data_IF_182507233427
#
_entry.id   IF_182507233427
#
_cell.length_a   1.000
_cell.length_b   1.000
_cell.length_c   1.000
_cell.angle_alpha   90.00
_cell.angle_beta   90.00
_cell.angle_gamma   90.00
#
_symmetry.space_group_name_H-M   'P 1'
#
loop_
_entity.id
_entity.type
_entity.pdbx_description
1 polymer ?
#
# COMPACT_ATOMS: atom_id res chain seq x y z
N UNK A 1 -11.81 25.37 9.41
CA UNK A 1 -12.58 24.86 9.20
C UNK A 1 -13.79 26.15 8.67
N UNK A 2 -14.19 26.91 7.81
CA UNK A 2 -15.09 28.01 7.78
C UNK A 2 -16.43 27.75 7.94
N UNK A 3 -17.14 26.36 8.15
CA UNK A 3 -17.97 26.09 8.44
C UNK A 3 -18.77 25.56 9.74
N UNK A 4 -17.83 25.69 10.55
CA UNK A 4 -17.45 24.67 11.53
C UNK A 4 -18.27 23.20 11.82
N UNK A 5 -17.57 22.87 10.90
CA UNK A 5 -18.28 21.44 10.56
C UNK A 5 -17.30 20.45 11.77
N UNK A 6 -16.18 20.78 12.20
CA UNK A 6 -15.26 20.12 13.16
C UNK A 6 -15.48 20.16 14.72
N UNK A 7 -16.07 19.53 15.49
CA UNK A 7 -16.41 19.74 16.75
C UNK A 7 -15.07 19.00 17.35
N UNK A 8 -14.12 20.50 18.11
CA UNK A 8 -12.83 19.49 19.07
C UNK A 8 -13.39 19.40 20.14
N UNK A 9 -14.64 19.58 20.63
CA UNK A 9 -14.79 18.99 21.97
C UNK A 9 -15.74 18.13 22.06
N UNK A 10 -16.01 17.25 20.77
CA UNK A 10 -16.63 15.83 20.66
C UNK A 10 -15.99 14.88 21.50
N UNK A 11 -16.36 13.90 22.41
CA UNK A 11 -16.05 13.14 23.67
C UNK A 11 -16.70 11.92 22.47
N UNK A 12 -15.90 11.11 23.11
CA UNK A 12 -16.17 9.46 22.16
C UNK A 12 -17.59 8.84 22.60
N UNK A 13 -18.10 8.00 22.53
CA UNK A 13 -19.42 8.10 22.67
C UNK A 13 -19.63 6.35 21.44
N UNK A 14 -20.02 5.57 22.13
CA UNK A 14 -20.46 4.35 22.10
C UNK A 14 -21.85 3.81 21.53
N UNK A 15 -22.33 3.58 20.09
CA UNK A 15 -23.36 3.39 19.76
C UNK A 15 -23.75 1.78 19.22
N UNK A 16 -24.60 1.34 19.69
CA UNK A 16 -25.48 0.54 19.15
C UNK A 16 -26.02 -0.14 17.76
N UNK A 17 -25.82 -0.65 16.79
CA UNK A 17 -26.25 -0.72 15.28
C UNK A 17 -27.19 -1.92 15.21
N UNK A 18 -27.98 -2.40 15.16
CA UNK A 18 -28.39 -3.48 14.10
C UNK A 18 -28.30 -3.56 13.23
N UNK A 19 -27.70 -4.45 12.39
CA UNK A 19 -27.75 -4.12 11.07
C UNK A 19 -27.54 -6.23 10.25
N UNK A 20 -27.84 -5.85 9.10
CA UNK A 20 -28.16 -7.29 8.31
C UNK A 20 -26.58 -7.57 7.80
N UNK A 21 -25.56 -7.00 7.73
CA UNK A 21 -24.54 -7.57 6.99
C UNK A 21 -23.47 -6.20 7.40
N UNK A 22 -22.79 -6.59 7.03
CA UNK A 22 -21.03 -5.88 7.39
C UNK A 22 -19.87 -5.91 5.99
N UNK A 23 -20.01 -4.36 5.54
CA UNK A 23 -18.78 -4.85 4.61
C UNK A 23 -17.16 -4.51 5.70
N UNK A 24 -16.57 -4.76 5.44
CA UNK A 24 -14.64 -4.97 6.30
C UNK A 24 -14.56 -3.93 4.72
N UNK A 25 -14.29 -2.69 4.79
CA UNK A 25 -13.19 -1.95 3.99
C UNK A 25 -12.10 -1.09 4.75
N UNK A 26 -11.34 -1.63 5.38
CA UNK A 26 -10.68 -0.79 6.35
C UNK A 26 -8.95 -0.62 5.71
N UNK A 27 -9.15 -0.53 4.58
CA UNK A 27 -7.85 0.46 3.94
C UNK A 27 -6.60 -0.67 4.08
N UNK A 28 -5.44 0.15 4.19
CA UNK A 28 -4.29 -0.21 4.61
C UNK A 28 -3.02 0.82 5.49
N UNK A 29 -2.23 0.52 5.50
CA UNK A 29 -0.78 1.14 5.84
C UNK A 29 0.14 0.93 5.16
N UNK A 30 0.75 2.32 5.04
CA UNK A 30 2.20 2.01 3.68
C UNK A 30 2.94 1.65 4.57
N UNK A 31 3.99 0.80 4.13
CA UNK A 31 5.11 -0.01 4.87
C UNK A 31 5.71 1.34 5.75
N UNK A 32 6.27 1.28 6.89
CA UNK A 32 7.52 1.48 7.66
C UNK A 32 8.95 1.22 6.98
N UNK A 33 9.90 1.78 6.18
CA UNK A 33 10.84 1.64 6.01
C UNK A 33 11.92 1.96 6.78
N UNK A 34 11.85 2.00 7.98
CA UNK A 34 12.90 2.20 9.13
C UNK A 34 13.75 0.97 9.54
N UNK A 35 12.60 0.10 8.80
CA UNK A 35 13.86 -1.39 9.61
C UNK A 35 14.33 -1.63 7.84
N UNK A 36 14.67 -0.79 7.09
CA UNK A 36 15.35 -1.38 6.08
C UNK A 36 16.77 -0.47 6.07
N UNK A 37 17.42 -0.64 6.91
CA UNK A 37 18.73 -0.04 7.33
C UNK A 37 19.46 0.71 6.33
N UNK A 38 19.54 -0.21 4.83
CA UNK A 38 20.10 0.31 4.15
C UNK A 38 19.82 0.98 3.24
N UNK A 39 18.58 1.58 3.20
CA UNK A 39 18.09 2.71 2.67
C UNK A 39 18.28 4.07 3.67
N UNK A 40 18.79 4.13 4.71
CA UNK A 40 18.85 5.38 5.47
C UNK A 40 17.50 6.05 6.05
N UNK A 41 16.14 5.90 5.55
CA UNK A 41 15.24 6.42 5.98
C UNK A 41 15.44 6.09 7.44
N UNK A 42 14.96 7.73 8.18
CA UNK A 42 15.12 7.81 9.34
C UNK A 42 16.30 8.27 9.95
N UNK A 43 17.35 8.32 9.19
CA UNK A 43 18.80 8.79 9.31
C UNK A 43 19.70 9.88 8.58
N UNK A 44 19.22 9.60 7.75
CA UNK A 44 19.66 10.84 6.43
C UNK A 44 18.44 11.31 5.93
N UNK A 45 18.72 12.64 5.78
CA UNK A 45 17.58 13.64 5.99
C UNK A 45 17.05 13.88 5.01
N UNK A 46 17.47 13.81 3.84
CA UNK A 46 16.60 13.70 2.19
C UNK A 46 16.64 12.35 1.80
N UNK A 47 16.52 11.42 2.83
CA UNK A 47 15.35 10.33 2.28
C UNK A 47 14.24 9.99 2.88
N UNK A 48 13.43 10.45 1.88
CA UNK A 48 11.54 10.54 2.59
C UNK A 48 11.16 9.30 1.65
N UNK A 49 9.63 9.46 2.03
CA UNK A 49 8.95 8.83 1.43
C UNK A 49 8.09 8.69 0.43
N UNK A 50 6.78 7.91 -0.28
CA UNK A 50 6.69 8.30 -1.52
C UNK A 50 5.29 9.10 -0.94
N UNK A 51 4.97 9.08 0.14
CA UNK A 51 3.84 9.91 1.30
C UNK A 51 4.32 11.18 1.54
N UNK A 52 5.43 10.94 2.14
CA UNK A 52 6.03 12.78 2.42
C UNK A 52 6.40 13.15 1.07
N UNK A 53 6.91 12.94 0.13
CA UNK A 53 6.85 13.87 -1.59
C UNK A 53 5.43 14.24 -2.02
N UNK A 54 4.65 13.26 -1.71
CA UNK A 54 2.93 13.28 -2.28
C UNK A 54 2.40 14.83 -1.42
N UNK A 55 2.44 14.82 0.06
CA UNK A 55 2.52 16.15 0.77
C UNK A 55 3.02 17.39 0.48
N UNK A 56 4.25 16.74 -0.31
CA UNK A 56 4.72 18.41 -0.15
C UNK A 56 4.07 19.14 -1.88
N UNK A 57 3.93 17.75 -2.95
CA UNK A 57 3.64 18.10 -4.26
C UNK A 57 1.92 18.94 -3.97
N UNK A 58 1.34 18.58 -2.78
CA UNK A 58 0.03 19.37 -2.32
C UNK A 58 0.16 20.59 -2.49
N UNK A 59 -0.55 21.22 -3.11
CA UNK A 59 -0.65 22.94 -2.64
C UNK A 59 -1.27 23.47 -1.08
N UNK A 60 -1.98 22.10 -0.48
CA UNK A 60 -2.47 22.48 0.47
C UNK A 60 -1.62 21.76 1.82
N UNK A 61 -0.38 21.16 1.31
CA UNK A 61 0.75 20.72 2.11
C UNK A 61 1.56 21.17 2.99
N UNK A 62 2.42 21.05 3.25
CA UNK A 62 3.26 21.82 4.40
C UNK A 62 4.38 22.92 3.92
N UNK A 63 4.39 22.75 2.76
CA UNK A 63 5.60 23.65 1.28
C UNK A 63 4.54 24.22 0.67
N UNK A 64 3.33 24.16 0.77
CA UNK A 64 2.38 25.19 -0.44
C UNK A 64 2.82 24.56 -1.67
N UNK A 65 2.83 23.42 -2.37
CA UNK A 65 3.14 22.71 -3.33
C UNK A 65 4.29 22.38 -3.77
N UNK A 66 5.37 22.93 -3.39
CA UNK A 66 6.94 22.62 -3.69
C UNK A 66 7.63 21.66 -3.17
N UNK A 67 8.12 20.92 -3.97
CA UNK A 67 9.07 19.72 -3.53
C UNK A 67 10.55 20.51 -2.96
N UNK A 68 10.54 19.86 -1.70
CA UNK A 68 12.03 20.74 -1.05
C UNK A 68 12.75 19.97 -0.35
N UNK A 69 13.79 19.84 -0.48
CA UNK A 69 14.80 19.25 0.61
C UNK A 69 14.67 19.13 1.86
N UNK A 70 14.85 18.35 2.35
CA UNK A 70 14.46 18.47 3.86
C UNK A 70 15.38 19.16 5.01
N UNK A 71 16.58 18.73 4.23
CA UNK A 71 18.37 19.14 4.68
C UNK A 71 18.27 21.26 4.98
N UNK A 72 18.00 21.51 4.08
CA UNK A 72 17.70 23.01 3.38
C UNK A 72 16.61 24.05 2.84
N UNK A 73 15.44 23.27 2.48
CA UNK A 73 14.26 23.56 1.95
C UNK A 73 14.30 24.16 0.51
N UNK A 74 15.32 23.80 -0.05
CA UNK A 74 16.26 24.21 -1.19
C UNK A 74 15.34 23.13 -2.28
N UNK A 75 14.71 23.41 -3.74
CA UNK A 75 14.34 22.51 -4.87
C UNK A 75 15.68 21.62 -5.42
N UNK A 76 15.42 20.20 -5.02
CA UNK A 76 16.47 19.11 -5.37
C UNK A 76 16.35 19.65 -6.88
N UNK A 77 17.28 19.30 -7.56
CA UNK A 77 17.97 19.03 -9.02
C UNK A 77 18.05 17.65 -9.63
N UNK A 78 18.33 16.72 -8.56
CA UNK A 78 18.36 15.22 -9.07
C UNK A 78 17.74 14.99 -8.19
N UNK A 79 16.67 13.62 -8.26
CA UNK A 79 15.63 12.93 -7.35
C UNK A 79 15.68 11.85 -7.92
N UNK A 80 15.40 10.71 -6.99
CA UNK A 80 15.32 9.03 -7.52
C UNK A 80 14.11 8.81 -6.76
N UNK A 81 13.49 7.66 -7.58
CA UNK A 81 12.63 7.04 -6.91
C UNK A 81 12.91 5.59 -6.78
N UNK A 82 12.71 4.86 -5.47
CA UNK A 82 12.97 3.94 -5.61
C UNK A 82 11.92 2.32 -5.33
N UNK A 83 11.74 1.81 -6.27
CA UNK A 83 10.82 1.16 -6.21
C UNK A 83 10.26 -0.14 -5.52
N UNK A 84 9.40 -0.96 -5.17
CA UNK A 84 9.23 -2.20 -4.53
C UNK A 84 10.05 -2.23 -2.79
N UNK A 85 10.25 -0.84 -2.08
CA UNK A 85 10.50 -0.57 -0.68
C UNK A 85 9.30 -1.08 0.08
N UNK A 86 9.32 -2.82 0.89
CA UNK A 86 8.35 -3.32 1.16
C UNK A 86 7.13 -4.04 0.67
N UNK A 87 7.68 -4.61 -0.80
CA UNK A 87 7.37 -4.83 -1.26
C UNK A 87 8.47 -6.36 -2.35
N UNK A 88 7.93 -6.88 -2.56
CA UNK A 88 8.68 -8.47 -3.31
C UNK A 88 9.59 -8.72 -3.04
N UNK A 89 9.79 -8.85 -1.37
CA UNK A 89 10.74 -8.99 -0.79
C UNK A 89 10.48 -10.22 0.35
N UNK A 90 11.06 -10.99 0.28
CA UNK A 90 10.73 -12.39 0.99
C UNK A 90 11.39 -12.13 2.55
N UNK A 91 12.60 -11.61 2.42
CA UNK A 91 13.73 -11.66 3.26
C UNK A 91 12.87 -10.57 4.60
N UNK A 92 11.95 -9.84 4.24
CA UNK A 92 11.11 -9.25 5.40
C UNK A 92 10.14 -9.40 5.20
N UNK A 93 9.92 -10.93 5.01
CA UNK A 93 7.82 -11.23 4.89
C UNK A 93 7.18 -10.83 4.10
N UNK A 94 7.39 -10.00 2.90
CA UNK A 94 6.69 -9.45 2.27
C UNK A 94 6.76 -9.63 1.04
N UNK A 95 6.29 -10.99 0.37
CA UNK A 95 6.91 -11.68 -0.64
C UNK A 95 5.38 -11.27 -2.02
N UNK A 96 4.92 -10.11 -1.26
CA UNK A 96 3.80 -9.62 -2.96
C UNK A 96 4.16 -8.85 -3.60
N UNK A 97 3.43 -8.36 -4.35
CA UNK A 97 3.24 -6.74 -5.35
C UNK A 97 2.06 -6.19 -4.60
N UNK A 98 2.64 -4.47 -4.28
CA UNK A 98 1.75 -4.07 -3.76
C UNK A 98 0.92 -3.26 -4.89
N UNK A 99 1.24 -3.38 -5.83
CA UNK A 99 0.51 -3.32 -7.28
C UNK A 99 0.91 -2.13 -7.57
N UNK A 100 0.51 -0.75 -6.91
CA UNK A 100 0.18 0.71 -7.00
C UNK A 100 1.65 1.42 -7.00
N UNK A 101 2.91 0.58 -6.37
CA UNK A 101 4.07 1.45 -6.07
C UNK A 101 4.50 2.10 -7.37
N UNK A 102 4.53 1.64 -9.01
CA UNK A 102 4.92 1.45 -10.16
C UNK A 102 4.11 3.27 -10.66
N UNK A 103 2.80 2.87 -10.51
CA UNK A 103 2.30 3.41 -11.10
C UNK A 103 2.13 5.35 -10.15
N UNK A 104 2.14 5.20 -9.11
CA UNK A 104 2.35 6.30 -8.05
C UNK A 104 3.44 7.15 -8.01
N UNK A 105 4.62 6.45 -8.00
CA UNK A 105 5.89 6.70 -8.17
C UNK A 105 5.92 7.37 -9.69
N UNK A 106 5.67 7.14 -10.78
CA UNK A 106 5.79 7.76 -11.83
C UNK A 106 4.87 9.32 -11.93
N UNK A 107 3.45 8.90 -11.36
CA UNK A 107 2.80 10.00 -10.90
C UNK A 107 3.65 11.56 -10.11
N UNK A 108 3.77 10.60 -9.14
CA UNK A 108 5.09 12.10 -8.72
C UNK A 108 6.28 12.14 -9.36
N UNK A 109 7.00 11.39 -9.97
CA UNK A 109 7.73 11.81 -11.12
C UNK A 109 7.71 13.08 -11.63
N UNK A 110 6.38 12.56 -12.42
CA UNK A 110 5.74 13.48 -13.65
C UNK A 110 5.79 14.72 -12.90
N UNK A 111 5.39 14.79 -11.97
CA UNK A 111 4.51 16.52 -10.75
C UNK A 111 5.52 17.03 -10.53
N UNK A 112 6.85 16.26 -9.86
CA UNK A 112 8.28 17.12 -9.61
C UNK A 112 8.72 17.45 -11.20
N UNK A 113 8.84 16.94 -12.39
CA UNK A 113 9.15 17.89 -13.26
C UNK A 113 8.07 18.75 -13.90
N UNK A 114 6.62 19.04 -13.82
CA UNK A 114 5.72 20.06 -14.01
C UNK A 114 6.20 20.99 -12.63
N UNK A 115 6.69 20.76 -11.61
CA UNK A 115 6.41 21.88 -10.91
C UNK A 115 7.91 22.61 -10.89
N UNK A 116 8.93 21.65 -11.20
CA UNK A 116 10.37 22.21 -11.22
C UNK A 116 10.96 21.48 -12.60
N UNK A 117 10.81 22.00 -13.66
CA UNK A 117 11.44 21.22 -15.18
C UNK A 117 12.85 21.61 -15.24
N UNK A 118 13.45 21.92 -14.48
CA UNK A 118 14.89 21.47 -14.10
C UNK A 118 15.34 20.51 -13.50
N UNK A 119 14.50 19.44 -12.89
CA UNK A 119 14.61 18.40 -12.42
C UNK A 119 14.99 17.40 -13.12
N UNK A 120 16.18 16.28 -12.59
CA UNK A 120 16.19 15.05 -13.01
C UNK A 120 15.61 14.10 -12.36
N UNK A 121 14.84 13.57 -13.01
CA UNK A 121 14.50 12.02 -11.99
C UNK A 121 14.42 10.52 -12.43
N UNK A 122 15.02 9.80 -11.63
CA UNK A 122 15.72 8.52 -11.90
C UNK A 122 14.91 7.46 -10.96
N UNK A 123 14.12 6.72 -12.11
CA UNK A 123 13.42 5.94 -10.59
C UNK A 123 14.29 4.28 -11.25
N UNK A 124 14.25 3.74 -10.02
CA UNK A 124 14.93 2.12 -9.48
C UNK A 124 14.04 1.67 -9.30
N UNK A 125 13.82 0.12 -10.32
CA UNK A 125 12.87 -0.63 -10.62
C UNK A 125 13.12 -1.82 -10.84
N UNK A 126 12.48 -3.11 -10.52
CA UNK A 126 12.91 -4.42 -10.77
C UNK A 126 12.35 -5.05 -12.23
N UNK A 127 10.84 -4.98 -12.14
CA UNK A 127 9.90 -4.57 -13.07
C UNK A 127 8.93 -3.33 -13.26
N UNK A 128 8.60 -2.77 -14.35
CA UNK A 128 7.29 -2.03 -14.19
C UNK A 128 6.25 -2.56 -14.52
N UNK A 129 4.98 -2.48 -13.46
CA UNK A 129 3.73 -3.43 -13.29
C UNK A 129 2.53 -2.12 -13.74
N UNK A 130 2.85 -1.81 -14.82
CA UNK A 130 1.68 -1.04 -15.44
C UNK A 130 0.16 -1.62 -16.55
N UNK A 131 -0.41 -2.53 -15.98
CA UNK A 131 -1.04 -2.96 -16.22
C UNK A 131 -2.66 -2.96 -16.46
N UNK A 132 -2.96 -1.88 -15.93
CA UNK A 132 -4.46 -1.37 -15.92
C UNK A 132 -4.52 -0.66 -17.40
N UNK A 133 -5.84 -0.07 -17.83
CA UNK A 133 -6.29 0.59 -18.88
C UNK A 133 -5.33 1.98 -18.97
N UNK A 134 -4.66 2.84 -20.01
CA UNK A 134 -4.26 3.32 -20.31
C UNK A 134 -2.57 3.46 -19.17
N UNK A 135 -2.26 2.54 -18.59
CA UNK A 135 -1.12 2.54 -17.48
C UNK A 135 0.56 2.61 -18.68
N UNK A 136 0.16 1.75 -19.69
CA UNK A 136 1.38 1.21 -20.07
C UNK A 136 1.75 2.75 -21.08
N UNK A 137 0.78 3.41 -21.46
CA UNK A 137 0.64 4.86 -22.43
C UNK A 137 1.61 5.55 -21.28
N UNK A 138 0.83 6.08 -19.75
CA UNK A 138 1.24 6.63 -18.76
C UNK A 138 3.07 6.00 -18.90
N UNK A 139 3.23 5.34 -18.75
CA UNK A 139 4.36 4.65 -18.68
C UNK A 139 5.16 5.22 -19.73
N UNK A 140 4.63 5.01 -21.09
CA UNK A 140 5.75 5.45 -22.20
C UNK A 140 6.08 7.01 -21.68
N UNK A 141 4.65 7.71 -21.79
CA UNK A 141 5.15 9.51 -21.03
C UNK A 141 5.97 9.51 -20.18
N UNK A 142 5.73 8.95 -19.27
CA UNK A 142 7.09 9.10 -18.45
C UNK A 142 8.33 8.85 -19.31
N UNK A 143 8.70 8.33 -19.86
CA UNK A 143 10.09 7.99 -20.65
C UNK A 143 10.04 9.16 -21.77
N UNK A 144 9.33 9.17 -22.71
CA UNK A 144 9.35 9.89 -23.34
C UNK A 144 8.91 11.61 -23.61
N UNK A 145 8.14 11.92 -22.76
CA UNK A 145 7.66 13.44 -22.51
C UNK A 145 8.36 13.76 -21.26
N UNK A 146 8.55 13.29 -20.15
CA UNK A 146 8.92 13.66 -19.04
C UNK A 146 10.57 13.81 -19.31
N UNK A 147 11.35 12.43 -19.88
CA UNK A 147 12.67 12.33 -19.80
C UNK A 147 13.40 11.77 -18.37
N UNK A 148 12.16 10.74 -17.91
CA UNK A 148 12.43 10.14 -16.27
C UNK A 148 13.32 8.63 -17.12
N UNK A 149 14.62 8.94 -16.67
CA UNK A 149 15.28 7.75 -16.38
C UNK A 149 14.64 6.76 -15.33
N UNK A 150 14.92 5.25 -16.54
CA UNK A 150 14.86 4.22 -15.49
C UNK A 150 15.84 3.18 -15.71
N UNK A 151 16.24 2.80 -14.23
CA UNK A 151 17.77 2.17 -13.90
C UNK A 151 16.60 0.31 -13.77
N UNK A 152 17.08 -0.14 -14.49
CA UNK A 152 16.24 -1.86 -14.03
C UNK A 152 17.81 -2.12 -12.93
N UNK A 153 17.08 -2.02 -11.63
CA UNK A 153 18.17 -2.54 -10.47
C UNK A 153 17.34 -2.57 -9.21
N UNK A 154 17.57 -3.05 -8.18
CA UNK A 154 17.17 -2.95 -6.98
C UNK A 154 18.70 -2.39 -6.24
N UNK A 155 18.50 -1.35 -5.87
CA UNK A 155 19.65 -0.40 -4.85
C UNK A 155 19.88 -1.51 -3.23
N UNK A 156 21.14 -1.46 -3.65
CA UNK A 156 22.02 -2.52 -2.71
C UNK A 156 21.98 -1.64 -1.33
N UNK A 157 22.47 -0.40 -1.52
CA UNK A 157 22.42 0.75 -0.69
C UNK A 157 22.57 2.12 -0.87
N UNK A 158 22.04 3.12 -0.05
CA UNK A 158 22.17 4.46 -0.43
C UNK A 158 23.71 5.06 0.66
N UNK A 159 24.28 5.71 0.46
CA UNK A 159 24.97 6.31 1.81
C UNK A 159 25.09 7.98 1.53
N UNK A 160 25.01 8.53 2.35
CA UNK A 160 25.16 9.88 2.59
C UNK A 160 26.46 10.87 2.55
N UNK A 161 26.34 11.64 1.70
CA UNK A 161 27.83 12.31 1.48
C UNK A 161 27.75 12.99 2.75
N UNK A 162 29.08 14.14 2.71
CA UNK A 162 29.35 15.40 3.80
C UNK A 162 28.42 16.64 3.36
N UNK A 163 28.02 16.70 1.90
CA UNK A 163 27.60 17.70 1.46
C UNK A 163 25.57 17.39 1.54
N UNK A 164 25.22 16.40 2.28
CA UNK A 164 24.17 15.86 2.32
C UNK A 164 23.73 15.40 1.07
N UNK A 165 24.09 15.27 0.41
CA UNK A 165 24.01 14.54 -1.26
C UNK A 165 23.52 12.96 -0.90
N UNK A 166 22.98 12.10 -1.58
CA UNK A 166 22.58 10.82 -1.56
C UNK A 166 23.38 10.03 -2.36
N UNK A 167 24.58 9.17 -2.48
CA UNK A 167 24.98 8.02 -2.99
C UNK A 167 23.95 6.78 -3.71
N UNK A 168 23.61 6.74 -4.63
CA UNK A 168 22.90 5.28 -4.36
C UNK A 168 23.66 4.30 -5.23
N UNK A 169 24.31 2.95 -4.88
CA UNK A 169 24.43 1.88 -5.30
C UNK A 169 23.91 0.98 -5.84
N UNK A 170 23.92 0.43 -7.16
CA UNK A 170 22.74 -0.37 -7.63
C UNK A 170 23.64 -0.97 -8.77
N UNK A 171 23.63 -2.42 -8.84
CA UNK A 171 22.97 -3.04 -10.37
C UNK A 171 22.53 -2.77 -11.33
N UNK A 172 22.98 -2.11 -12.38
CA UNK A 172 21.94 -2.16 -13.44
C UNK A 172 22.10 -3.17 -14.45
N UNK A 173 20.73 -4.11 -14.54
CA UNK A 173 20.76 -5.10 -14.16
C UNK A 173 21.18 -5.39 -16.27
N UNK A 174 20.07 -4.10 -16.84
CA UNK A 174 20.34 -3.94 -18.07
C UNK A 174 21.77 -3.79 -18.70
N UNK A 175 22.65 -3.61 -17.94
CA UNK A 175 24.43 -3.16 -18.62
C UNK A 175 25.03 -4.07 -17.70
N UNK A 176 24.47 -4.83 -17.05
CA UNK A 176 25.56 -6.05 -16.58
C UNK A 176 26.49 -5.31 -15.89
N UNK A 177 26.42 -4.27 -14.70
CA UNK A 177 27.51 -3.27 -13.96
C UNK A 177 27.17 -2.61 -13.04
N UNK A 178 27.79 -2.19 -11.65
CA UNK A 178 27.52 -2.23 -10.98
C UNK A 178 27.57 -0.17 -10.96
N UNK A 179 26.71 0.81 -11.10
CA UNK A 179 26.22 1.98 -11.10
C UNK A 179 26.56 2.51 -9.34
N UNK A 180 26.90 4.14 -9.57
CA UNK A 180 26.90 4.83 -8.67
C UNK A 180 26.64 5.96 -9.32
N UNK A 181 25.25 6.55 -8.56
CA UNK A 181 25.02 7.73 -8.80
C UNK A 181 24.66 8.79 -7.68
N UNK A 182 24.87 10.06 -7.57
CA UNK A 182 24.51 11.38 -6.95
C UNK A 182 22.96 11.82 -7.29
N UNK A 183 22.40 12.20 -5.82
CA UNK A 183 21.00 12.82 -6.06
C UNK A 183 20.88 13.52 -4.37
N UNK A 184 19.99 14.60 -4.77
CA UNK A 184 19.48 15.65 -3.94
C UNK A 184 18.69 14.93 -2.75
N UNK A 185 17.58 14.42 -3.38
CA UNK A 185 16.64 13.83 -2.95
C UNK A 185 16.47 11.90 -3.22
N UNK A 186 16.04 11.12 -2.35
CA UNK A 186 15.95 10.02 -2.40
C UNK A 186 14.39 9.73 -2.05
N UNK A 187 13.74 9.11 -2.84
CA UNK A 187 11.93 8.57 -2.26
C UNK A 187 11.64 7.64 -2.35
N UNK A 188 11.45 6.61 -1.58
CA UNK A 188 11.27 5.26 -0.60
C UNK A 188 9.59 4.91 -1.27
N UNK A 189 9.69 4.51 -2.60
CA UNK A 189 8.28 3.73 -3.14
C UNK A 189 7.69 3.25 -2.11
N UNK A 190 7.13 3.07 -0.88
CA UNK A 190 6.50 2.05 -0.35
C UNK A 190 5.88 1.32 -0.33
N UNK A 191 5.64 0.19 0.04
CA UNK A 191 4.55 -1.13 -0.08
C UNK A 191 2.96 -0.98 1.32
N UNK A 192 2.22 -1.45 0.40
CA UNK A 192 0.65 -1.39 1.11
C UNK A 192 1.24 -2.36 2.24
N UNK A 193 0.86 -2.19 3.90
CA UNK A 193 0.73 -3.36 4.29
C UNK A 193 -0.97 -3.05 4.93
N UNK A 194 -1.12 -4.31 5.82
CA UNK A 194 -2.85 -4.51 6.51
C UNK A 194 -2.88 -3.60 7.43
N UNK A 195 -3.95 -3.22 7.58
CA UNK A 195 -4.42 -1.67 8.43
C UNK A 195 -3.80 -2.39 9.93
N UNK A 196 -3.53 -0.86 10.59
CA UNK A 196 -3.54 -1.34 11.57
C UNK A 196 -4.90 -1.62 12.40
N UNK A 197 -4.94 -2.53 13.37
CA UNK A 197 -6.33 -3.08 14.36
C UNK A 197 -6.75 -4.04 13.06
N UNK A 198 -6.66 -4.31 12.78
CA UNK A 198 -7.19 -5.42 10.93
C UNK A 198 -7.40 -6.88 11.91
N UNK A 199 -6.18 -6.95 12.92
CA UNK A 199 -6.28 -8.45 12.93
C UNK A 199 -7.58 -8.68 14.60
N UNK A 200 -7.65 -7.36 15.38
CA UNK A 200 -8.31 -7.75 16.08
C UNK A 200 -10.36 -7.79 15.33
N UNK A 201 -9.88 -6.46 14.63
CA UNK A 201 -11.14 -6.32 13.61
C UNK A 201 -11.55 -7.85 13.15
N UNK A 202 -10.92 -8.73 12.55
CA UNK A 202 -11.02 -9.94 11.68
C UNK A 202 -11.17 -10.59 12.84
N UNK A 203 -11.06 -11.29 14.00
CA UNK A 203 -11.11 -11.82 14.74
C UNK A 203 -12.71 -12.06 15.40
N UNK A 204 -13.13 -10.20 15.60
CA UNK A 204 -14.48 -10.01 16.20
C UNK A 204 -15.55 -10.79 15.25
N UNK A 205 -15.18 -9.91 13.91
CA UNK A 205 -16.16 -10.58 12.20
C UNK A 205 -15.64 -12.09 12.11
N UNK A 206 -14.83 -13.03 12.74
CA UNK A 206 -14.73 -14.04 12.01
C UNK A 206 -14.33 -14.38 10.88
N UNK A 207 -13.60 -13.53 10.74
CA UNK A 207 -12.63 -13.15 9.01
C UNK A 207 -11.16 -14.07 8.95
N UNK A 208 -10.93 -14.84 8.01
CA UNK A 208 -10.10 -15.79 7.85
C UNK A 208 -9.29 -14.57 7.23
N UNK A 209 -7.65 -14.98 7.56
CA UNK A 209 -6.43 -13.98 7.19
C UNK A 209 -6.31 -14.61 5.89
N UNK A 210 -5.33 -14.07 5.00
CA UNK A 210 -4.40 -15.21 3.84
C UNK A 210 -2.80 -14.93 4.05
N UNK A 211 -1.97 -15.64 3.44
CA UNK A 211 -0.69 -15.62 3.63
C UNK A 211 0.05 -14.07 4.28
N UNK A 212 -0.39 -13.49 3.19
CA UNK A 212 -0.17 -12.13 2.76
C UNK A 212 -0.38 -10.84 3.99
N UNK A 213 -1.36 -11.73 4.81
CA UNK A 213 -1.62 -10.97 6.02
C UNK A 213 -2.78 -9.99 6.18
N UNK A 214 -3.73 -10.15 4.28
CA UNK A 214 -5.03 -9.19 4.45
C UNK A 214 -6.15 -10.07 4.35
N UNK A 215 -7.38 -10.02 4.47
CA UNK A 215 -8.39 -10.78 4.76
C UNK A 215 -8.96 -11.52 3.34
N UNK A 216 -8.87 -12.87 3.72
CA UNK A 216 -9.40 -13.94 2.85
C UNK A 216 -10.80 -13.83 2.53
N UNK A 217 -10.68 -13.73 0.59
CA UNK A 217 -12.26 -13.87 0.25
C UNK A 217 -12.66 -15.23 0.46
N UNK A 218 -13.48 -15.87 0.54
CA UNK A 218 -14.37 -17.31 0.26
C UNK A 218 -13.87 -17.92 -0.88
N UNK A 219 -13.66 -17.34 -1.81
CA UNK A 219 -13.01 -17.75 -3.55
C UNK A 219 -12.79 -16.83 -4.52
N UNK A 220 -11.31 -16.72 -4.94
CA UNK A 220 -11.09 -15.68 -5.74
C UNK A 220 -11.68 -15.59 -6.98
N UNK A 221 -12.08 -16.19 -7.61
CA UNK A 221 -12.99 -16.21 -8.96
C UNK A 221 -14.44 -15.72 -8.64
N UNK A 222 -14.94 -17.12 -7.87
CA UNK A 222 -16.37 -17.18 -7.99
C UNK A 222 -17.49 -16.53 -6.69
N UNK A 223 -16.29 -15.98 -5.69
CA UNK A 223 -16.77 -15.08 -4.53
C UNK A 223 -15.66 -14.12 -4.18
N UNK A 224 -15.12 -13.23 -5.02
CA UNK A 224 -14.46 -12.46 -4.76
C UNK A 224 -14.28 -11.39 -3.25
N UNK A 225 -15.40 -10.88 -2.68
CA UNK A 225 -16.02 -10.03 -2.35
C UNK A 225 -16.66 -11.27 -0.77
N UNK A 226 -17.19 -12.27 -0.91
CA UNK A 226 -17.56 -12.62 0.21
C UNK A 226 -16.50 -13.26 1.36
N UNK A 227 -16.30 -13.42 1.95
CA UNK A 227 -15.97 -14.41 3.15
C UNK A 227 -16.24 -15.79 3.77
N UNK A 228 -15.53 -16.36 4.51
CA UNK A 228 -16.54 -17.12 4.76
C UNK A 228 -17.41 -17.36 5.93
N UNK A 229 -17.56 -16.63 6.74
CA UNK A 229 -17.89 -16.11 7.47
C UNK A 229 -19.84 -15.38 6.61
N UNK A 230 -20.65 -15.98 7.16
CA UNK A 230 -21.67 -15.86 6.27
C UNK A 230 -22.44 -13.97 6.95
N UNK A 231 -22.44 -13.03 5.85
CA UNK A 231 -23.36 -11.63 6.17
C UNK A 231 -22.16 -10.86 6.22
N UNK A 232 -21.03 -11.56 6.06
CA UNK A 232 -19.67 -10.22 6.15
C UNK A 232 -19.02 -10.75 4.99
N UNK A 233 -18.84 -9.29 4.28
CA UNK A 233 -18.19 -8.77 2.82
C UNK A 233 -17.03 -8.00 3.29
N UNK A 234 -15.69 -7.87 2.15
CA UNK A 234 -14.53 -7.53 2.03
C UNK A 234 -14.60 -6.41 0.94
N UNK A 235 -13.61 -5.65 1.10
CA UNK A 235 -13.63 -4.67 -0.21
C UNK A 235 -12.38 -3.78 -0.03
N UNK A 236 -11.63 -3.53 -0.95
CA UNK A 236 -10.79 -2.61 -1.36
C UNK A 236 -9.32 -3.60 -0.19
N UNK A 237 -8.62 -2.54 -0.12
CA UNK A 237 -7.27 -3.02 0.02
C UNK A 237 -7.77 -3.74 1.65
N UNK A 238 -8.52 -4.03 2.14
CA UNK A 238 -8.65 -4.42 3.21
C UNK A 238 -8.42 -6.42 2.72
N UNK A 239 -8.83 -6.82 1.26
CA UNK A 239 -8.57 -7.68 0.71
C UNK A 239 -7.01 -7.93 0.49
N UNK A 240 -6.70 -6.80 -0.48
CA UNK A 240 -5.42 -7.34 -0.19
C UNK A 240 -4.92 -5.85 -1.32
N UNK A 241 -3.49 -5.48 -2.02
CA UNK A 241 -3.67 -4.59 -2.74
C UNK A 241 -4.11 -4.18 -3.87
N UNK A 242 -4.51 -2.87 -4.17
CA UNK A 242 -5.57 -2.30 -5.28
C UNK A 242 -5.32 -1.17 -5.44
N UNK A 243 -5.50 -0.95 -7.04
CA UNK A 243 -5.57 0.63 -6.91
C UNK A 243 -7.35 1.19 -6.79
N UNK A 244 -7.32 2.72 -7.15
CA UNK A 244 -8.32 3.26 -7.12
C UNK A 244 -9.92 2.46 -7.85
N UNK A 245 -10.06 2.08 -9.16
CA UNK A 245 -10.64 2.07 -9.81
C UNK A 245 -10.95 0.06 -9.63
N UNK A 246 -10.16 -0.89 -9.39
CA UNK A 246 -10.21 -2.08 -8.64
C UNK A 246 -11.14 -1.87 -7.42
N UNK A 247 -10.38 -0.97 -6.36
CA UNK A 247 -11.16 -0.65 -5.10
C UNK A 247 -12.68 -0.20 -4.89
N UNK A 248 -13.30 0.93 -6.32
CA UNK A 248 -14.57 0.81 -6.43
C UNK A 248 -15.32 -0.34 -6.85
N UNK A 249 -14.77 -0.71 -8.08
CA UNK A 249 -15.30 -2.06 -8.10
C UNK A 249 -16.06 -3.09 -7.35
N UNK A 250 -14.77 -3.55 -6.21
CA UNK A 250 -14.81 -4.48 -5.43
C UNK A 250 -15.83 -3.61 -4.46
N UNK A 251 -15.86 -2.37 -4.07
CA UNK A 251 -16.97 -1.99 -3.11
C UNK A 251 -18.32 -2.16 -3.84
N UNK A 252 -18.58 -1.67 -5.07
CA UNK A 252 -20.13 -1.66 -6.07
C UNK A 252 -20.53 -3.70 -5.53
N UNK A 253 -19.32 -4.47 -6.01
CA UNK A 253 -19.78 -5.70 -5.75
C UNK A 253 -20.12 -6.61 -4.43
N UNK A 254 -19.02 -5.74 -3.21
CA UNK A 254 -19.74 -6.34 -2.26
C UNK A 254 -20.83 -5.66 -1.90
N UNK A 255 -21.05 -4.46 -1.82
CA UNK A 255 -22.37 -4.00 -1.70
C UNK A 255 -23.43 -5.08 -2.23
N UNK A 256 -23.90 -4.79 -4.03
CA UNK A 256 -24.23 -6.39 -4.97
C UNK A 256 -24.49 -7.20 -3.41
N UNK A 257 -23.94 -8.00 -3.52
CA UNK A 257 -23.64 -9.18 -2.80
C UNK A 257 -24.27 -9.04 -0.97
N UNK A 258 -24.05 -7.74 -0.10
CA UNK A 258 -24.94 -7.83 1.05
C UNK A 258 -25.99 -7.36 0.69
N UNK A 259 -26.90 -6.65 -0.43
CA UNK A 259 -27.92 -7.15 -0.66
C UNK A 259 -28.93 -7.82 -0.50
N UNK A 260 -28.54 -8.69 -1.07
CA UNK A 260 -29.06 -9.99 -1.56
C UNK A 260 -29.57 -10.92 -0.26
N UNK A 261 -28.69 -11.18 0.82
CA UNK A 261 -29.38 -11.46 2.60
C UNK A 261 -30.32 -10.57 2.74
N UNK A 262 -30.04 -9.23 3.02
CA UNK A 262 -30.89 -8.33 3.18
C UNK A 262 -32.28 -7.95 2.40
N UNK A 263 -32.54 -8.43 1.48
CA UNK A 263 -33.84 -8.11 0.47
C UNK A 263 -34.27 -9.75 0.17
N UNK A 264 -33.80 -10.72 1.07
CA UNK A 264 -33.95 -11.96 1.13
C UNK A 264 -34.78 -12.36 2.68
N UNK A 265 -34.39 -11.30 3.53
CA UNK A 265 -34.77 -11.55 5.31
C UNK A 265 -34.01 -12.61 5.55
N UNK A 266 -33.53 -13.30 4.70
CA UNK A 266 -32.32 -15.12 5.57
C UNK A 266 -31.84 -15.03 5.02
N UNK A 267 -30.05 -15.76 5.23
CA UNK A 267 -28.99 -16.50 5.32
C UNK A 267 -28.97 -18.00 5.12
N UNK A 268 -28.69 -18.50 4.09
CA UNK A 268 -28.86 -19.96 3.62
C UNK A 268 -27.36 -20.29 4.04
N UNK A 269 -26.99 -20.96 5.29
CA UNK A 269 -26.02 -21.69 5.72
C UNK A 269 -25.56 -22.61 5.45
N UNK A 270 -24.30 -23.28 4.99
CA UNK A 270 -24.25 -24.63 4.99
C UNK A 270 -24.09 -25.31 6.90
N UNK A 271 -24.96 -26.35 6.35
CA UNK A 271 -25.48 -27.32 7.45
C UNK A 271 -24.16 -28.28 8.14
N UNK A 272 -23.40 -28.42 7.33
CA UNK A 272 -22.45 -29.27 7.60
C UNK A 272 -21.05 -28.93 8.23
N UNK A 273 -20.99 -28.18 9.79
CA UNK A 273 -19.78 -27.61 10.13
C UNK A 273 -19.01 -28.71 10.78
N UNK A 274 -17.58 -28.34 11.42
CA UNK A 274 -16.49 -28.19 12.48
C UNK A 274 -17.71 -28.31 13.65
N UNK A 275 -17.86 -29.06 14.63
CA UNK A 275 -18.33 -29.35 16.09
C UNK A 275 -17.26 -30.05 16.90
N UNK A 276 -17.09 -29.30 17.97
CA UNK A 276 -16.13 -29.94 19.31
C UNK A 276 -17.16 -30.12 20.06
N UNK A 277 -16.73 -31.25 20.80
CA UNK A 277 -17.32 -31.75 22.05
C UNK A 277 -16.64 -31.58 23.04
N UNK A 278 -17.22 -30.67 23.65
CA UNK A 278 -16.22 -30.11 25.33
C UNK A 278 -16.37 -31.20 26.43
N UNK A 279 -17.41 -32.24 26.43
CA UNK A 279 -17.21 -33.13 27.32
C UNK A 279 -15.90 -34.21 27.25
N UNK A 280 -15.32 -34.61 25.70
CA UNK A 280 -14.21 -35.26 25.60
C UNK A 280 -13.41 -34.50 24.83
N UNK A 281 -13.35 -33.35 24.87
CA UNK A 281 -11.97 -32.24 24.29
C UNK A 281 -10.88 -32.25 25.52
N UNK A 282 -9.80 -32.85 24.97
CA UNK A 282 -8.82 -32.14 26.24
C UNK A 282 -7.89 -30.94 25.79
N UNK A 283 -8.54 -30.20 25.28
CA UNK A 283 -8.28 -28.68 25.14
C UNK A 283 -6.29 -28.87 24.94
N UNK A 284 -6.03 -29.47 23.82
CA UNK A 284 -4.85 -29.49 22.94
C UNK A 284 -4.46 -28.73 22.23
N UNK A 285 -5.26 -27.87 22.32
CA UNK A 285 -5.59 -26.61 20.60
C UNK A 285 -4.98 -27.36 19.46
N UNK A 286 -4.69 -28.30 19.27
CA UNK A 286 -4.15 -28.45 17.53
C UNK A 286 -5.43 -28.80 16.82
N UNK A 287 -6.34 -28.36 16.86
CA UNK A 287 -7.45 -27.84 15.88
C UNK A 287 -7.07 -26.69 15.86
N UNK A 288 -6.77 -25.91 16.54
CA UNK A 288 -6.62 -24.20 16.42
C UNK A 288 -5.49 -23.83 15.62
N UNK A 289 -4.15 -24.76 15.95
CA UNK A 289 -3.27 -24.92 15.07
C UNK A 289 -3.25 -25.23 13.91
N UNK A 290 -4.20 -26.00 13.22
CA UNK A 290 -3.80 -26.89 12.28
C UNK A 290 -5.35 -26.14 11.28
N UNK A 291 -5.65 -25.22 12.45
CA UNK A 291 -6.61 -24.85 11.14
C UNK A 291 -6.71 -23.61 10.34
N UNK A 292 -6.77 -23.91 9.27
CA UNK A 292 -6.29 -22.76 8.17
C UNK A 292 -7.14 -21.44 8.33
N UNK A 293 -7.98 -21.63 8.98
CA UNK A 293 -9.43 -20.81 9.06
C UNK A 293 -9.35 -19.45 10.25
#
# INVERSE_FOLDING_TARGET
CGPDAIDHNQEASEIELEVGTIVAAIGYDPFDPSGIYQYGYGRYTNVITAMEIERMINASGPTGGHVIKPSDGLEPKRVAFIHCVGSRDETIGKPYCSRVCCMYSMKNAQLCIDHEPDTEVTCYYMDIRAFGKGYEEFYKTSQEKYGIEFIRGKPAQIFENDDLTLTIRAEDTLLGKVTEYTYDLVVLSVGLEHAEGSDELRQTLGVSKSADGFYMEAHPKLRPVDTLTDGVYIAGVAQGPKDIPDSVAQGSAAASRAAIPMAQGQVEIEPIIAANDEAICGACEVCVELCPY
#
